data_IF_724643434572
#
_entry.id   IF_724643434572
#
_cell.length_a   1.000
_cell.length_b   1.000
_cell.length_c   1.000
_cell.angle_alpha   90.00
_cell.angle_beta   90.00
_cell.angle_gamma   90.00
#
_symmetry.space_group_name_H-M   'P 1'
#
loop_
_entity.id
_entity.type
_entity.pdbx_description
1 polymer ?
#
# COMPACT_ATOMS: atom_id res chain seq x y z
N UNK A 1 14.00 9.05 26.86
CA UNK A 1 12.68 8.62 26.14
C UNK A 1 12.20 7.89 25.36
N UNK A 2 11.20 6.94 25.70
CA UNK A 2 10.89 5.66 24.86
C UNK A 2 10.36 6.28 23.46
N UNK A 3 10.60 5.25 22.47
CA UNK A 3 10.00 4.89 20.85
C UNK A 3 8.63 4.58 21.16
N UNK A 4 8.12 5.82 20.80
CA UNK A 4 6.46 5.64 20.02
C UNK A 4 6.18 4.77 19.43
N UNK A 5 5.77 3.91 19.30
CA UNK A 5 5.37 2.71 18.23
C UNK A 5 3.86 2.71 17.85
N UNK A 6 3.65 3.05 16.51
CA UNK A 6 2.07 2.89 15.82
C UNK A 6 1.97 2.06 15.61
N UNK A 7 1.19 0.59 15.72
CA UNK A 7 0.75 -0.11 14.70
C UNK A 7 -0.18 -0.24 13.71
N UNK A 8 -0.25 -0.48 12.36
CA UNK A 8 -1.17 -0.14 12.09
C UNK A 8 -1.98 -1.18 11.31
N UNK A 9 -2.52 -2.11 11.34
CA UNK A 9 -3.69 -3.12 10.88
C UNK A 9 -4.59 -2.49 9.39
N UNK A 10 -4.28 -3.34 8.56
CA UNK A 10 -4.91 -3.14 7.64
C UNK A 10 -5.05 -4.11 5.97
N UNK A 11 -6.16 -4.15 5.44
CA UNK A 11 -6.46 -5.53 3.96
C UNK A 11 -6.38 -4.40 3.39
N UNK A 12 -5.73 -5.55 2.32
CA UNK A 12 -6.10 -4.86 0.62
C UNK A 12 -7.34 -6.28 -0.29
N UNK A 13 -7.83 -5.31 -0.98
CA UNK A 13 -8.82 -6.34 -1.87
C UNK A 13 -8.13 -6.24 -3.59
N UNK A 14 -7.64 -7.76 -3.45
CA UNK A 14 -6.69 -8.13 -4.50
C UNK A 14 -7.66 -8.15 -5.74
N UNK A 15 -9.13 -7.53 -5.73
CA UNK A 15 -9.60 -7.59 -7.04
C UNK A 15 -9.23 -5.96 -7.70
N UNK A 16 -8.67 -5.36 -6.78
CA UNK A 16 -8.51 -3.89 -7.64
C UNK A 16 -7.18 -3.63 -8.04
N UNK A 17 -6.22 -4.86 -8.05
CA UNK A 17 -5.00 -4.66 -8.16
C UNK A 17 -4.84 -5.20 -9.67
N UNK A 18 -4.28 -3.96 -10.86
CA UNK A 18 -4.18 -5.03 -12.11
C UNK A 18 -3.35 -5.30 -12.32
N UNK A 19 -3.09 -6.79 -13.21
CA UNK A 19 -1.74 -7.84 -13.13
C UNK A 19 -0.81 -6.68 -13.85
N UNK A 20 -0.73 -5.57 -14.35
CA UNK A 20 0.71 -4.96 -15.01
C UNK A 20 0.76 -4.13 -13.54
N UNK A 21 0.38 -3.66 -12.83
CA UNK A 21 0.78 -3.24 -11.61
C UNK A 21 1.69 -4.58 -10.79
N UNK A 22 1.45 -5.56 -10.81
CA UNK A 22 2.27 -6.92 -10.59
C UNK A 22 3.86 -6.76 -10.99
N UNK A 23 5.04 -6.78 -9.80
CA UNK A 23 6.45 -7.15 -10.18
C UNK A 23 6.80 -7.96 -10.09
N UNK A 24 7.57 -9.01 -10.59
CA UNK A 24 7.89 -10.07 -10.54
C UNK A 24 9.76 -10.25 -10.90
N UNK A 25 10.00 -9.04 -11.37
CA UNK A 25 11.38 -8.16 -11.48
C UNK A 25 12.09 -7.69 -10.80
N UNK A 26 12.81 -7.81 -10.36
CA UNK A 26 13.93 -6.53 -9.28
C UNK A 26 14.06 -5.29 -9.84
N UNK A 27 15.35 -4.23 -9.44
CA UNK A 27 15.55 -3.36 -9.61
C UNK A 27 16.65 -3.37 -10.93
N UNK A 28 17.26 -4.82 -10.90
CA UNK A 28 18.26 -4.89 -12.29
C UNK A 28 17.26 -5.71 -13.85
N UNK A 29 15.91 -5.76 -13.37
CA UNK A 29 15.30 -6.87 -14.59
C UNK A 29 14.95 -8.07 -14.05
N UNK A 30 15.75 -9.13 -12.89
CA UNK A 30 15.99 -10.56 -12.91
C UNK A 30 15.13 -10.62 -12.34
N UNK A 31 14.42 -11.80 -12.18
CA UNK A 31 13.15 -12.56 -11.49
C UNK A 31 13.21 -12.47 -9.97
N UNK A 32 12.79 -11.89 -8.75
CA UNK A 32 12.88 -12.24 -7.41
C UNK A 32 13.27 -13.74 -7.63
N UNK A 33 14.49 -14.14 -6.33
CA UNK A 33 14.98 -15.61 -6.12
C UNK A 33 14.06 -16.55 -6.25
N UNK A 34 12.68 -16.07 -5.54
CA UNK A 34 11.76 -16.66 -5.13
C UNK A 34 10.80 -17.10 -5.98
N UNK A 35 10.83 -16.33 -7.41
CA UNK A 35 9.56 -16.28 -7.74
C UNK A 35 8.50 -15.71 -7.36
N UNK A 36 8.79 -14.77 -6.57
CA UNK A 36 7.64 -13.59 -5.92
C UNK A 36 7.56 -13.02 -6.84
N UNK A 37 5.62 -12.52 -6.67
CA UNK A 37 4.76 -11.30 -7.10
C UNK A 37 4.64 -10.12 -6.10
N UNK A 38 5.29 -9.44 -6.61
CA UNK A 38 5.16 -8.34 -5.17
C UNK A 38 3.96 -6.96 -6.45
N UNK A 39 3.03 -5.98 -5.69
CA UNK A 39 2.69 -4.84 -6.09
C UNK A 39 3.16 -4.02 -4.74
N UNK A 40 3.83 -2.52 -5.42
CA UNK A 40 4.02 -1.33 -4.68
C UNK A 40 2.77 -1.02 -4.17
N UNK A 41 2.54 -0.50 -2.62
CA UNK A 41 1.75 0.23 -2.10
C UNK A 41 2.40 1.36 -1.72
N UNK A 42 1.42 2.79 -1.84
CA UNK A 42 1.49 3.85 -0.49
C UNK A 42 0.30 3.73 0.31
N UNK A 43 1.00 4.24 1.68
CA UNK A 43 0.13 4.28 3.13
C UNK A 43 0.03 5.34 3.64
N UNK A 44 -1.64 6.19 3.43
CA UNK A 44 -1.84 7.59 3.96
C UNK A 44 -2.00 7.16 5.41
N UNK A 45 -1.51 8.24 6.46
CA UNK A 45 -1.59 8.14 7.76
C UNK A 45 -2.32 8.95 7.85
N UNK A 46 -3.74 8.97 8.29
CA UNK A 46 -4.36 10.94 8.21
C UNK A 46 -4.67 10.99 9.69
N UNK A 47 -4.62 12.07 10.12
CA UNK A 47 -4.65 12.41 11.19
C UNK A 47 -5.94 12.23 11.95
N UNK A 48 -7.10 12.66 11.50
CA UNK A 48 -8.51 12.30 11.83
C UNK A 48 -9.30 11.18 11.06
N UNK A 49 -10.12 10.21 11.74
CA UNK A 49 -10.53 9.13 11.47
C UNK A 49 -11.99 9.92 10.70
N UNK A 50 -12.32 8.37 9.63
CA UNK A 50 -13.36 8.69 8.47
C UNK A 50 -14.38 8.11 8.90
N UNK A 51 -15.46 8.45 8.74
CA UNK A 51 -16.82 8.01 9.06
C UNK A 51 -17.39 6.15 9.70
N UNK A 52 -16.02 5.38 9.02
CA UNK A 52 -15.94 4.41 9.47
C UNK A 52 -14.69 3.76 10.43
N UNK A 53 -14.42 4.96 11.33
CA UNK A 53 -13.20 4.46 12.30
C UNK A 53 -11.97 4.05 11.28
N UNK A 54 -11.73 4.35 10.38
CA UNK A 54 -10.48 4.52 9.82
C UNK A 54 -9.45 5.34 9.47
N UNK A 55 -8.11 5.65 10.00
CA UNK A 55 -7.67 6.27 9.86
C UNK A 55 -6.58 6.24 8.70
N UNK A 56 -6.40 4.70 8.02
CA UNK A 56 -5.00 4.79 6.90
C UNK A 56 -5.98 4.40 5.67
N UNK A 57 -5.78 4.85 5.03
CA UNK A 57 -5.70 4.54 3.19
C UNK A 57 -4.61 3.86 2.57
N UNK A 58 -4.81 2.92 1.72
CA UNK A 58 -3.77 1.74 1.00
C UNK A 58 -4.27 2.43 -0.38
N UNK A 59 -3.31 2.66 -1.35
CA UNK A 59 -3.30 3.19 -2.67
C UNK A 59 -2.34 1.63 -3.27
N UNK A 60 -1.89 1.75 -5.02
CA UNK A 60 -1.45 1.36 -5.40
C UNK A 60 -0.49 2.56 -5.58
N UNK A 61 1.39 2.20 -5.61
CA UNK A 61 2.56 3.04 -5.29
C UNK A 61 2.18 3.85 -6.98
N UNK A 62 1.99 4.97 -7.41
CA UNK A 62 2.13 5.81 -8.64
C UNK A 62 3.52 6.02 -8.46
N UNK A 63 4.25 6.32 -10.11
CA UNK A 63 5.54 7.61 -10.64
C UNK A 63 5.26 8.75 -9.91
N UNK A 64 6.43 9.39 -8.96
CA UNK A 64 6.31 10.97 -9.24
C UNK A 64 6.05 11.32 -10.16
N UNK A 65 5.11 12.30 -10.42
CA UNK A 65 4.73 13.21 -11.45
C UNK A 65 3.77 12.12 -12.71
N UNK A 66 2.88 10.83 -12.13
CA UNK A 66 2.24 10.31 -13.72
C UNK A 66 0.61 11.16 -12.51
N UNK A 67 0.21 11.16 -14.05
CA UNK A 67 -1.06 11.21 -14.02
C UNK A 67 -2.35 10.52 -14.05
N UNK A 68 -1.86 9.00 -13.70
CA UNK A 68 -2.69 7.77 -13.25
C UNK A 68 -3.80 8.34 -11.80
N UNK A 69 -4.65 7.84 -12.20
CA UNK A 69 -5.74 8.47 -10.80
C UNK A 69 -5.32 6.87 -9.92
N UNK A 70 -5.85 7.78 -8.51
CA UNK A 70 -4.87 7.05 -7.52
C UNK A 70 -6.45 5.46 -7.57
N UNK A 71 -5.43 4.20 -7.57
CA UNK A 71 -6.09 3.09 -7.05
C UNK A 71 -6.32 3.10 -5.76
N UNK A 72 -6.86 3.14 -4.82
CA UNK A 72 -7.44 2.59 -3.23
C UNK A 72 -7.48 1.49 -3.26
N UNK A 73 -6.76 0.41 -3.16
CA UNK A 73 -7.06 -0.94 -2.70
C UNK A 73 -7.38 -1.46 -1.05
N UNK A 74 -7.33 -0.66 -0.23
CA UNK A 74 -7.67 -0.74 1.02
C UNK A 74 -7.73 0.14 2.21
N UNK A 75 -8.18 0.03 3.19
CA UNK A 75 -7.77 0.81 4.37
C UNK A 75 -7.37 0.07 5.83
N UNK A 76 -7.00 1.11 6.73
CA UNK A 76 -6.50 0.59 7.64
C UNK A 76 -7.44 0.94 9.08
N UNK A 77 -6.70 0.23 10.37
CA UNK A 77 -6.57 1.81 11.43
C UNK A 77 -5.43 1.49 12.27
N UNK A 78 -5.01 2.52 12.82
CA UNK A 78 -3.96 2.50 14.18
C UNK A 78 -4.71 2.09 15.00
N UNK A 79 -4.09 1.05 15.38
CA UNK A 79 -4.75 0.06 16.86
C UNK A 79 -3.97 0.62 18.26
N UNK A 80 -2.45 1.28 18.00
CA UNK A 80 -1.84 1.35 19.42
C UNK A 80 -0.93 2.33 18.53
#
# INVERSE_FOLDING_TARGET
MGKEVSIISFSIDLSKIPEEKIVDKNDKGEPFKSGGKYVNLTLFVNQEKDAYDHDVAISLQKKKDSEEATIYVGNGKIIK
#
